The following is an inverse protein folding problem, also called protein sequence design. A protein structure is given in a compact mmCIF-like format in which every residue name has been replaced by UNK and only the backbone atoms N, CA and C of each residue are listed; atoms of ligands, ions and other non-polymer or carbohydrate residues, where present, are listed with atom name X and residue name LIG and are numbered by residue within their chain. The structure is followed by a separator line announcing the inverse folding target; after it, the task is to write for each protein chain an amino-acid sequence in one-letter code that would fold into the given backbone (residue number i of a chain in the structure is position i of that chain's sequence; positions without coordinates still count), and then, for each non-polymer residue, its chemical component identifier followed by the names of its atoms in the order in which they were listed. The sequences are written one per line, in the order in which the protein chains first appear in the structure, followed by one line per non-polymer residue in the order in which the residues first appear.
data_IF_316831355042
#
_entry.id   IF_316831355042
#
_cell.length_a   1.000
_cell.length_b   1.000
_cell.length_c   1.000
_cell.angle_alpha   90.00
_cell.angle_beta   90.00
_cell.angle_gamma   90.00
#
_symmetry.space_group_name_H-M   'P 1'
#
loop_
_entity.id
_entity.type
_entity.pdbx_description
1 polymer ?
#
# COMPACT_ATOMS: atom_id res chain seq x y z
N UNK A 1 9.16 -31.04 -39.25
CA UNK A 1 9.26 -30.17 -38.81
C UNK A 1 9.94 -29.24 -39.19
N UNK A 2 10.07 -27.82 -40.10
CA UNK A 2 10.81 -27.39 -40.38
C UNK A 2 11.32 -26.27 -39.13
N UNK A 3 12.30 -26.18 -38.96
CA UNK A 3 13.21 -25.72 -37.55
C UNK A 3 13.11 -23.56 -38.21
N UNK A 4 11.90 -23.11 -38.38
CA UNK A 4 11.99 -22.00 -38.56
C UNK A 4 11.70 -21.06 -37.59
N UNK A 5 12.70 -19.90 -37.62
CA UNK A 5 13.90 -19.20 -36.46
C UNK A 5 12.74 -17.85 -36.61
N UNK A 6 12.31 -17.29 -35.44
CA UNK A 6 12.14 -16.12 -34.91
C UNK A 6 13.23 -15.01 -35.89
N UNK A 7 13.22 -14.84 -37.39
CA UNK A 7 13.62 -13.68 -37.48
C UNK A 7 13.36 -12.36 -37.49
N UNK A 8 13.13 -11.48 -37.51
CA UNK A 8 12.46 -9.89 -37.08
C UNK A 8 11.84 -9.50 -38.48
N UNK A 9 12.18 -10.56 -39.81
CA UNK A 9 11.67 -10.26 -41.18
C UNK A 9 11.11 -11.56 -41.07
N UNK A 10 10.74 -12.65 -40.62
CA UNK A 10 9.94 -13.79 -40.75
C UNK A 10 8.57 -13.38 -41.22
N UNK A 11 7.96 -13.89 -42.15
CA UNK A 11 6.40 -13.89 -42.04
C UNK A 11 5.72 -14.27 -40.76
N UNK A 12 5.07 -14.11 -40.70
CA UNK A 12 3.86 -14.14 -39.25
C UNK A 12 3.63 -16.00 -39.56
N UNK A 13 3.67 -16.49 -38.39
CA UNK A 13 3.07 -18.11 -38.51
C UNK A 13 2.04 -18.27 -38.07
N UNK A 14 1.24 -19.26 -39.30
CA UNK A 14 -0.15 -18.96 -38.77
C UNK A 14 -0.44 -20.53 -38.70
N UNK A 15 -1.25 -20.16 -37.30
CA UNK A 15 -1.96 -21.82 -36.95
C UNK A 15 -3.02 -22.01 -37.31
N UNK A 16 -3.11 -22.87 -38.40
CA UNK A 16 -4.35 -23.36 -38.57
C UNK A 16 -5.89 -23.79 -37.35
N UNK A 17 -6.52 -23.30 -36.94
CA UNK A 17 -7.60 -23.56 -35.73
C UNK A 17 -8.32 -24.90 -35.71
N UNK A 18 -8.25 -25.88 -36.91
CA UNK A 18 -9.43 -27.08 -37.74
C UNK A 18 -8.83 -27.96 -37.06
N UNK A 19 -8.16 -28.00 -35.54
CA UNK A 19 -8.49 -29.45 -35.14
C UNK A 19 -8.49 -29.79 -33.44
N UNK A 20 -9.97 -30.30 -33.39
CA UNK A 20 -10.23 -29.95 -31.73
C UNK A 20 -9.68 -30.87 -30.63
N UNK A 21 -8.34 -31.43 -31.09
CA UNK A 21 -7.52 -32.12 -30.26
C UNK A 21 -6.20 -30.93 -29.62
N UNK A 22 -5.98 -31.27 -28.47
CA UNK A 22 -4.85 -30.65 -27.43
C UNK A 22 -3.63 -30.01 -28.76
N UNK A 23 -3.40 -29.46 -29.34
CA UNK A 23 -1.83 -29.15 -30.00
C UNK A 23 -0.55 -28.80 -28.69
N UNK A 24 0.50 -29.80 -29.07
CA UNK A 24 1.76 -29.13 -28.21
C UNK A 24 2.33 -28.76 -29.04
N UNK A 25 2.78 -27.06 -28.87
CA UNK A 25 3.78 -26.97 -29.13
C UNK A 25 5.31 -27.06 -29.01
N UNK A 26 6.14 -27.41 -29.29
CA UNK A 26 7.73 -27.54 -28.95
C UNK A 26 8.48 -26.42 -29.07
N UNK A 27 8.92 -25.54 -28.27
CA UNK A 27 9.63 -24.25 -28.14
C UNK A 27 10.72 -24.24 -27.87
N UNK A 28 11.94 -24.03 -28.70
CA UNK A 28 13.18 -23.66 -28.07
C UNK A 28 13.87 -22.38 -27.90
N UNK A 29 14.40 -22.08 -27.22
CA UNK A 29 15.35 -20.72 -27.56
C UNK A 29 16.82 -20.85 -27.72
N UNK A 30 17.06 -19.78 -28.31
CA UNK A 30 18.57 -19.80 -28.45
C UNK A 30 19.22 -18.39 -27.87
N UNK A 31 20.17 -17.92 -26.56
CA UNK A 31 20.52 -17.15 -26.46
C UNK A 31 21.50 -16.56 -26.74
N UNK A 32 21.76 -15.06 -27.60
CA UNK A 32 23.13 -14.96 -28.04
C UNK A 32 23.48 -13.40 -26.92
N UNK A 33 24.75 -13.54 -26.35
CA UNK A 33 24.63 -12.69 -25.02
C UNK A 33 25.90 -11.80 -26.35
N UNK A 34 25.61 -10.58 -26.22
CA UNK A 34 26.15 -9.40 -27.06
C UNK A 34 26.42 -8.25 -26.10
N UNK A 35 28.05 -7.64 -25.72
CA UNK A 35 28.28 -6.92 -24.79
C UNK A 35 27.59 -5.48 -26.17
N UNK A 36 26.87 -4.28 -24.38
CA UNK A 36 26.84 -3.22 -25.14
C UNK A 36 27.14 -2.10 -23.88
N UNK A 37 28.26 -1.08 -24.40
CA UNK A 37 28.32 -0.45 -23.54
C UNK A 37 28.53 1.13 -23.49
N UNK A 38 26.79 1.66 -24.41
CA UNK A 38 26.21 2.23 -24.72
C UNK A 38 24.87 2.72 -23.58
N UNK A 39 24.75 1.35 -22.97
CA UNK A 39 23.25 1.25 -22.02
C UNK A 39 23.90 1.05 -20.63
N UNK A 40 24.02 2.49 -19.57
CA UNK A 40 24.12 2.35 -18.46
C UNK A 40 23.41 0.70 -17.75
N UNK A 41 23.59 -0.24 -16.77
CA UNK A 41 23.28 -1.19 -16.29
C UNK A 41 21.85 -0.49 -15.73
N UNK A 42 21.50 0.46 -15.34
CA UNK A 42 20.53 1.01 -14.53
C UNK A 42 19.29 1.51 -15.36
N UNK A 43 19.63 1.30 -16.30
CA UNK A 43 18.41 2.24 -18.21
C UNK A 43 18.38 0.85 -18.37
N UNK A 44 19.07 -0.26 -18.42
CA UNK A 44 18.45 -1.44 -19.55
C UNK A 44 16.79 -2.23 -19.08
N UNK A 45 16.29 -1.69 -17.88
CA UNK A 45 15.01 -1.92 -17.62
C UNK A 45 13.46 -1.19 -18.38
N UNK A 46 14.14 0.17 -18.80
CA UNK A 46 13.58 1.40 -18.89
C UNK A 46 12.44 0.69 -20.44
N UNK A 47 13.04 0.18 -21.52
CA UNK A 47 11.97 0.25 -22.15
C UNK A 47 10.90 -1.28 -21.92
N UNK A 48 11.70 -2.48 -21.19
CA UNK A 48 10.21 -2.65 -20.90
C UNK A 48 9.21 -2.35 -19.91
N UNK A 49 9.26 -1.40 -18.59
CA UNK A 49 9.18 -0.43 -18.07
C UNK A 49 8.28 0.66 -18.02
N UNK A 50 8.53 1.15 -19.67
CA UNK A 50 8.11 1.97 -20.52
C UNK A 50 6.80 1.56 -21.60
N UNK A 51 6.97 0.37 -21.56
CA UNK A 51 5.98 -0.37 -22.80
C UNK A 51 4.72 -0.85 -21.46
N UNK A 52 4.90 -0.51 -20.35
CA UNK A 52 3.07 -0.47 -20.15
C UNK A 52 2.63 0.60 -19.88
N UNK A 53 1.59 0.24 -21.22
CA UNK A 53 0.45 1.87 -21.30
C UNK A 53 -0.70 1.88 -20.55
N UNK A 54 -0.78 2.06 -19.60
CA UNK A 54 -1.26 2.37 -18.30
C UNK A 54 -1.60 3.50 -17.33
N UNK A 55 -0.70 4.20 -17.53
CA UNK A 55 -0.88 6.05 -16.80
C UNK A 55 -2.41 6.90 -17.07
N UNK A 56 -3.31 6.74 -17.78
CA UNK A 56 -4.06 6.77 -17.91
C UNK A 56 -5.18 6.16 -16.74
N UNK A 57 -5.08 4.75 -16.45
CA UNK A 57 -5.93 3.94 -16.08
C UNK A 57 -6.09 4.46 -14.35
N UNK A 58 -4.04 4.66 -14.05
CA UNK A 58 -3.69 5.08 -12.86
C UNK A 58 -4.59 6.56 -11.79
N UNK A 59 -4.57 7.52 -12.69
CA UNK A 59 -4.69 8.87 -12.33
C UNK A 59 -5.79 8.53 -11.94
N UNK A 60 -7.27 8.11 -12.69
CA UNK A 60 -8.80 7.72 -12.28
C UNK A 60 -8.46 6.95 -10.48
N UNK A 61 -7.99 5.97 -10.19
CA UNK A 61 -7.65 5.60 -9.19
C UNK A 61 -7.79 6.40 -7.62
N UNK A 62 -6.72 6.83 -7.90
CA UNK A 62 -6.04 8.17 -7.32
C UNK A 62 -6.91 9.00 -7.12
N UNK A 63 -7.70 9.93 -8.37
CA UNK A 63 -8.90 10.75 -7.67
C UNK A 63 -10.29 10.16 -7.13
N UNK A 64 -10.11 8.81 -7.15
CA UNK A 64 -10.92 8.32 -6.95
C UNK A 64 -11.16 7.94 -4.86
N UNK A 65 -9.74 7.74 -4.89
CA UNK A 65 -9.44 7.57 -3.35
C UNK A 65 -9.55 8.62 -2.90
N UNK A 66 -8.81 9.44 -3.10
CA UNK A 66 -8.82 10.86 -3.06
C UNK A 66 -9.95 11.45 -2.37
N UNK A 67 -11.19 11.39 -3.43
CA UNK A 67 -12.47 11.97 -3.19
C UNK A 67 -13.28 11.09 -1.90
N UNK A 68 -13.09 9.59 -1.94
CA UNK A 68 -13.20 9.24 -0.47
C UNK A 68 -12.75 9.47 0.89
N UNK A 69 -11.70 10.07 0.63
CA UNK A 69 -10.37 10.40 1.88
C UNK A 69 -11.15 11.58 2.04
N UNK A 70 -11.67 12.85 1.22
CA UNK A 70 -12.52 14.04 1.91
C UNK A 70 -13.78 13.73 2.12
N UNK A 71 -14.50 13.45 1.59
CA UNK A 71 -15.57 12.95 1.96
C UNK A 71 -15.46 11.86 3.75
N UNK A 72 -15.06 11.36 3.82
CA UNK A 72 -14.83 10.84 5.38
C UNK A 72 -14.08 11.75 6.63
N UNK A 73 -13.32 12.45 5.63
CA UNK A 73 -12.61 13.40 6.90
C UNK A 73 -13.66 14.45 7.16
N UNK A 74 -14.19 15.16 5.73
CA UNK A 74 -15.69 16.10 6.13
C UNK A 74 -16.94 15.22 6.57
N UNK A 75 -17.01 14.04 6.96
CA UNK A 75 -18.16 13.56 7.49
C UNK A 75 -17.65 13.51 8.98
N UNK A 76 -16.42 13.64 9.15
CA UNK A 76 -15.44 13.27 10.55
C UNK A 76 -15.73 14.48 11.13
N UNK A 77 -15.19 15.58 10.25
CA UNK A 77 -15.57 16.83 11.03
C UNK A 77 -16.93 17.18 11.11
N UNK A 78 -18.02 17.37 10.71
CA UNK A 78 -18.84 17.08 10.70
C UNK A 78 -19.56 16.78 12.10
N UNK A 79 -19.51 15.60 12.56
CA UNK A 79 -19.52 14.90 13.68
C UNK A 79 -18.50 15.20 14.68
N UNK A 80 -17.53 15.83 14.96
CA UNK A 80 -17.25 16.60 15.83
C UNK A 80 -17.15 17.78 15.81
N UNK A 81 -17.28 18.93 14.87
CA UNK A 81 -17.69 19.93 15.24
C UNK A 81 -19.33 19.71 15.73
N UNK A 82 -20.14 18.99 15.58
CA UNK A 82 -21.56 18.92 16.02
C UNK A 82 -21.33 18.40 17.52
N UNK A 83 -20.55 17.43 17.89
CA UNK A 83 -20.33 16.80 19.16
C UNK A 83 -19.70 17.88 20.12
N UNK A 84 -18.66 18.73 19.80
CA UNK A 84 -18.25 20.02 20.01
C UNK A 84 -19.09 21.33 20.76
N UNK A 85 -19.67 21.56 19.74
CA UNK A 85 -21.12 23.03 19.74
C UNK A 85 -22.01 22.05 20.60
N UNK A 86 -22.31 20.96 21.08
CA UNK A 86 -23.41 20.41 21.61
C UNK A 86 -22.19 20.49 23.33
N UNK A 87 -21.05 19.90 22.85
CA UNK A 87 -20.75 20.17 24.74
C UNK A 87 -20.43 21.18 25.00
N UNK A 88 -19.65 22.21 24.46
CA UNK A 88 -19.51 23.13 24.61
C UNK A 88 -20.93 24.35 25.03
N UNK A 89 -22.04 24.27 24.34
CA UNK A 89 -23.24 24.69 24.66
C UNK A 89 -23.58 24.22 25.99
N UNK A 90 -23.80 22.85 26.38
CA UNK A 90 -23.79 22.10 27.72
C UNK A 90 -22.52 22.33 28.75
N UNK A 91 -21.34 22.82 28.81
CA UNK A 91 -20.59 23.14 29.57
C UNK A 91 -21.33 24.55 30.13
N UNK A 92 -21.10 25.70 29.20
CA UNK A 92 -21.98 27.26 29.64
C UNK A 92 -23.40 27.01 30.05
N UNK A 93 -23.87 26.41 29.74
CA UNK A 93 -25.49 26.06 30.50
C UNK A 93 -24.88 25.77 31.99
N UNK A 94 -24.21 24.79 32.72
CA UNK A 94 -24.12 24.27 33.88
C UNK A 94 -22.82 25.17 34.29
N UNK A 95 -21.84 26.42 33.46
CA UNK A 95 -21.50 27.08 33.96
C UNK A 95 -22.27 28.29 34.91
N UNK A 96 -22.96 28.77 34.23
CA UNK A 96 -24.41 29.89 34.62
C UNK A 96 -24.87 29.36 35.50
N UNK A 97 -25.20 28.19 35.84
CA UNK A 97 -26.25 27.17 36.90
C UNK A 97 -25.04 27.20 38.17
N UNK A 98 -24.27 28.06 38.47
CA UNK A 98 -23.89 28.18 39.96
C UNK A 98 -24.60 27.66 40.99
N UNK A 99 -25.07 26.58 41.27
CA UNK A 99 -25.33 25.72 42.61
C UNK A 99 -24.87 24.00 42.24
N UNK A 100 -24.44 23.38 42.17
CA UNK A 100 -24.28 22.29 41.76
C UNK A 100 -22.70 21.57 41.55
N UNK A 101 -21.97 22.11 42.75
CA UNK A 101 -20.33 21.60 41.99
C UNK A 101 -19.76 20.37 42.54
N UNK A 102 -20.96 19.15 43.03
CA UNK A 102 -20.93 17.60 42.95
C UNK A 102 -21.25 17.06 41.51
N UNK A 103 -22.11 17.50 40.71
CA UNK A 103 -22.29 16.76 39.22
C UNK A 103 -20.68 16.98 38.36
N UNK A 104 -19.93 18.04 38.65
CA UNK A 104 -19.10 18.24 37.36
C UNK A 104 -17.81 17.41 37.16
N UNK A 105 -17.69 16.72 38.53
CA UNK A 105 -16.78 15.58 38.89
C UNK A 105 -17.08 14.30 38.02
N UNK A 106 -18.28 14.15 37.83
CA UNK A 106 -19.33 12.82 37.25
C UNK A 106 -18.97 12.52 35.71
N UNK A 107 -18.26 13.97 35.15
CA UNK A 107 -18.63 13.24 33.36
C UNK A 107 -17.43 13.40 32.35
N UNK A 108 -17.32 12.91 31.94
CA UNK A 108 -16.13 12.69 30.69
C UNK A 108 -14.87 12.32 30.39
N UNK A 109 -14.21 12.58 29.72
CA UNK A 109 -13.11 11.90 29.64
C UNK A 109 -11.98 11.78 31.16
N UNK A 110 -12.34 12.48 31.86
CA UNK A 110 -11.50 12.73 33.61
C UNK A 110 -11.59 11.37 34.24
N UNK A 111 -13.46 11.00 34.13
CA UNK A 111 -13.50 9.60 34.42
C UNK A 111 -12.61 8.34 33.79
N UNK A 112 -12.23 8.25 32.82
CA UNK A 112 -11.59 7.35 31.39
C UNK A 112 -10.34 7.43 31.85
N UNK A 113 -9.88 8.14 32.55
CA UNK A 113 -8.40 8.39 33.03
C UNK A 113 -8.23 6.93 34.13
N UNK A 114 -9.18 6.85 35.05
CA UNK A 114 -9.17 5.21 36.17
C UNK A 114 -9.51 4.53 35.64
N UNK A 115 -9.87 4.40 34.22
CA UNK A 115 -10.18 3.07 33.61
C UNK A 115 -8.84 2.55 32.43
N UNK A 116 -8.72 3.57 31.64
CA UNK A 116 -6.91 3.70 30.87
C UNK A 116 -6.17 2.73 31.21
N UNK A 117 -6.07 2.84 32.34
CA UNK A 117 -4.54 2.40 33.72
C UNK A 117 -4.91 0.77 33.61
N UNK A 118 -6.37 0.81 33.55
CA UNK A 118 -6.49 -0.95 34.33
C UNK A 118 -6.43 -1.87 32.99
N UNK A 119 -5.29 -2.74 34.07
CA UNK A 119 -4.94 -3.94 33.20
C UNK A 119 -5.53 -4.75 32.64
N UNK A 120 -5.51 -5.24 31.22
CA UNK A 120 -6.67 -6.01 30.50
C UNK A 120 -6.62 -7.32 30.47
N UNK A 121 -7.64 -8.00 30.61
CA UNK A 121 -7.99 -9.29 31.38
C UNK A 121 -6.98 -10.39 30.61
N UNK A 122 -6.35 -10.25 29.27
CA UNK A 122 -5.54 -10.79 28.55
C UNK A 122 -4.77 -9.72 27.83
N UNK A 123 -3.30 -9.20 29.36
CA UNK A 123 -2.59 -8.60 28.68
C UNK A 123 -1.60 -8.98 27.78
N UNK A 124 -1.04 -10.36 28.06
CA UNK A 124 0.27 -11.28 27.83
C UNK A 124 -0.29 -11.66 26.12
N UNK A 125 -1.46 -11.19 25.77
CA UNK A 125 -1.82 -11.49 24.30
C UNK A 125 -1.67 -10.36 23.69
N UNK A 126 -1.95 -9.33 24.70
CA UNK A 126 -2.69 -8.00 23.70
C UNK A 126 -0.54 -7.80 23.54
N UNK A 127 -0.09 -7.55 24.14
CA UNK A 127 1.59 -7.64 24.22
C UNK A 127 1.85 -8.49 23.72
N UNK A 128 1.79 -9.33 23.47
CA UNK A 128 1.86 -10.25 21.69
C UNK A 128 2.11 -9.92 20.56
N UNK A 129 0.96 -9.69 20.58
CA UNK A 129 0.05 -9.20 19.30
C UNK A 129 0.72 -7.55 18.86
N UNK A 130 0.63 -6.47 19.96
CA UNK A 130 1.21 -5.61 19.56
C UNK A 130 2.86 -5.78 19.67
N UNK A 131 3.85 -6.23 20.01
CA UNK A 131 4.91 -6.52 19.77
C UNK A 131 5.25 -7.21 18.53
N UNK A 132 5.14 -8.01 17.92
CA UNK A 132 5.08 -8.56 16.60
C UNK A 132 4.16 -7.30 15.65
N UNK A 133 3.27 -7.29 15.77
CA UNK A 133 2.94 -6.06 14.69
C UNK A 133 3.62 -5.14 14.68
N UNK A 134 4.10 -4.07 15.56
CA UNK A 134 5.68 -3.29 15.49
C UNK A 134 6.48 -3.81 15.07
N UNK A 135 6.83 -5.16 15.56
CA UNK A 135 8.13 -5.72 14.75
C UNK A 135 8.00 -5.57 13.28
N UNK A 136 6.51 -5.99 12.48
CA UNK A 136 6.28 -6.49 11.22
C UNK A 136 6.52 -4.91 10.22
N UNK A 137 5.85 -3.87 11.57
CA UNK A 137 5.20 -2.34 10.87
C UNK A 137 7.21 -1.50 10.45
N UNK A 138 8.19 -2.27 11.63
CA UNK A 138 9.76 -2.02 11.52
C UNK A 138 10.08 -2.33 10.62
N UNK A 139 9.97 -3.44 10.56
CA UNK A 139 10.31 -4.49 9.05
C UNK A 139 9.74 -4.10 7.66
N UNK A 140 8.93 -4.18 7.63
CA UNK A 140 8.25 -3.25 6.33
C UNK A 140 8.63 -1.54 5.93
N UNK A 141 8.65 -1.27 6.81
CA UNK A 141 9.22 0.18 6.73
C UNK A 141 10.48 0.52 6.65
N UNK A 142 11.14 -0.35 6.96
CA UNK A 142 13.16 -0.41 6.96
C UNK A 142 12.89 -1.15 5.21
N UNK A 143 12.54 -2.24 4.83
CA UNK A 143 12.35 -2.28 3.38
C UNK A 143 12.07 -1.67 2.81
N UNK A 144 11.05 -0.65 2.64
CA UNK A 144 10.62 0.18 2.15
C UNK A 144 11.37 1.36 1.92
N UNK A 145 12.29 1.37 2.84
CA UNK A 145 13.39 2.69 2.25
C UNK A 145 14.43 2.22 2.13
N UNK A 146 14.60 1.03 2.20
CA UNK A 146 15.74 0.39 1.02
C UNK A 146 15.36 0.44 -0.07
N UNK A 147 14.12 -0.13 -0.46
CA UNK A 147 13.74 -0.06 -1.67
C UNK A 147 13.69 1.42 -2.47
N UNK A 148 13.49 1.99 -1.91
CA UNK A 148 13.53 3.46 -2.13
C UNK A 148 14.27 4.38 -2.44
N UNK A 149 15.29 4.02 -1.79
CA UNK A 149 16.92 3.99 -2.04
C UNK A 149 17.51 3.15 -3.48
N UNK A 150 16.79 2.42 -3.45
CA UNK A 150 17.31 1.25 -5.16
C UNK A 150 17.75 0.12 -4.92
N UNK A 151 18.16 0.37 -3.41
CA UNK A 151 18.98 -1.20 -3.07
C UNK A 151 18.51 -2.61 -3.85
N UNK A 152 17.30 -2.67 -3.18
CA UNK A 152 16.03 -3.86 -3.58
C UNK A 152 15.41 -3.67 -5.02
N UNK A 153 16.01 -2.70 -5.88
CA UNK A 153 15.82 -2.69 -7.43
C UNK A 153 16.04 -3.84 -8.30
N UNK A 154 15.08 -4.58 -8.77
CA UNK A 154 15.50 -5.84 -9.94
C UNK A 154 16.90 -5.62 -10.63
N UNK A 155 17.30 -4.30 -10.69
CA UNK A 155 18.30 -3.95 -11.49
C UNK A 155 19.30 -4.86 -10.61
N UNK A 156 19.48 -4.72 -9.02
CA UNK A 156 20.07 -4.95 -8.04
C UNK A 156 20.26 -6.52 -7.49
N UNK A 157 20.06 -7.47 -8.28
CA UNK A 157 20.60 -8.47 -7.96
C UNK A 157 21.61 -9.15 -7.24
N UNK A 158 22.38 -9.18 -6.04
CA UNK A 158 23.22 -10.12 -5.87
C UNK A 158 24.26 -8.20 -5.06
N UNK A 159 23.73 -7.19 -4.43
CA UNK A 159 24.46 -5.89 -4.42
C UNK A 159 24.81 -6.23 -2.87
N UNK A 160 24.22 -7.27 -2.44
CA UNK A 160 24.39 -7.32 -0.51
C UNK A 160 25.30 -8.76 -0.63
N UNK A 161 26.10 -9.12 -1.41
CA UNK A 161 27.25 -10.13 -0.96
C UNK A 161 28.50 -9.33 -1.04
N UNK A 162 28.96 -8.62 -0.30
CA UNK A 162 30.31 -8.86 0.60
C UNK A 162 30.65 -7.41 1.24
#
# INVERSE_FOLDING_TARGET
LDSQTCERNAAPITFQSTTTNEFEIPFTYSVKFKRNDEIRWSSRWDYILKSSPETRAHWFSIFNSLLIVLFLTGMIAMILVRTLHKDIARYNRIMDSVSEDESLEEFGWKLVHGDVFRPPNRGMLLAVLVGNGVQLVIMSLITLVFACFGFLSPASRGALMT
#
